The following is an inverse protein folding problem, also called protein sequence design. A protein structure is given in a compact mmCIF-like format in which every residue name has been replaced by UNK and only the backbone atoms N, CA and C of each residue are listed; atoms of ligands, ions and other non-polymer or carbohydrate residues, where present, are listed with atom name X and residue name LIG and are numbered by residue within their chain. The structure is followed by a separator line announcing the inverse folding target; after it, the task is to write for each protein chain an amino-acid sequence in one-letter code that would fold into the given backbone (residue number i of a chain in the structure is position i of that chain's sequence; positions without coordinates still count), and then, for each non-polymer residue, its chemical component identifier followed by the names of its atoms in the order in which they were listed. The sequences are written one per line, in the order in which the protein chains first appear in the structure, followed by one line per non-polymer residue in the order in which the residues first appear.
data_IF_494383350209
#
_entry.id   IF_494383350209
#
_cell.length_a   1.000
_cell.length_b   1.000
_cell.length_c   1.000
_cell.angle_alpha   90.00
_cell.angle_beta   90.00
_cell.angle_gamma   90.00
#
_symmetry.space_group_name_H-M   'P 1'
#
loop_
_entity.id
_entity.type
_entity.pdbx_description
1 polymer ?
#
# COMPACT_ATOMS: atom_id res chain seq x y z
N UNK A 1 0.74 -8.86 -7.82
CA UNK A 1 0.05 -8.01 -8.70
C UNK A 1 -0.43 -9.17 -9.90
N UNK A 2 -1.74 -9.52 -9.86
CA UNK A 2 -2.28 -10.37 -11.10
C UNK A 2 -2.48 -9.95 -12.39
N UNK A 3 -2.01 -10.33 -13.78
CA UNK A 3 -1.94 -9.58 -14.66
C UNK A 3 -3.36 -9.92 -14.80
N UNK A 4 -4.32 -9.05 -15.09
CA UNK A 4 -5.76 -9.16 -16.10
C UNK A 4 -5.75 -9.89 -16.84
N UNK A 5 -6.85 -10.88 -17.28
CA UNK A 5 -7.76 -11.20 -18.44
C UNK A 5 -7.64 -11.08 -19.80
N UNK A 6 -6.49 -11.59 -20.40
CA UNK A 6 -6.22 -11.07 -21.79
C UNK A 6 -7.76 -11.67 -22.84
N UNK A 7 -8.24 -10.42 -23.19
CA UNK A 7 -9.76 -10.72 -24.16
C UNK A 7 -9.19 -11.65 -25.21
N UNK A 8 -9.20 -12.75 -25.23
CA UNK A 8 -9.17 -13.93 -26.59
C UNK A 8 -9.85 -12.88 -27.80
N UNK A 9 -10.63 -12.17 -28.04
CA UNK A 9 -11.50 -11.63 -29.00
C UNK A 9 -11.19 -9.91 -29.31
N UNK A 10 -9.92 -9.94 -29.21
CA UNK A 10 -9.90 -8.18 -30.07
C UNK A 10 -10.63 -8.32 -31.75
N UNK A 11 -11.62 -7.43 -31.16
CA UNK A 11 -12.13 -7.26 -32.81
C UNK A 11 -11.04 -6.75 -33.97
N UNK A 12 -9.92 -6.43 -33.43
CA UNK A 12 -8.42 -6.00 -34.37
C UNK A 12 -7.76 -7.35 -34.16
N UNK A 13 -7.42 -7.88 -35.62
CA UNK A 13 -6.54 -9.00 -36.43
C UNK A 13 -5.68 -8.46 -37.05
N UNK A 14 -4.66 -8.89 -36.28
CA UNK A 14 -3.61 -8.37 -37.21
C UNK A 14 -3.23 -9.29 -38.36
N UNK A 15 -3.40 -8.93 -39.77
CA UNK A 15 -3.29 -9.60 -41.05
C UNK A 15 -2.55 -10.62 -40.36
N UNK A 16 -2.77 -11.84 -41.66
CA UNK A 16 -1.71 -12.99 -41.28
C UNK A 16 -0.26 -12.60 -42.43
N UNK A 17 0.98 -13.24 -41.68
CA UNK A 17 2.27 -13.03 -41.99
C UNK A 17 2.44 -11.71 -41.87
N UNK A 18 1.77 -10.53 -41.42
CA UNK A 18 2.40 -8.97 -41.49
C UNK A 18 3.37 -8.75 -40.45
N UNK A 19 3.73 -9.71 -39.07
CA UNK A 19 4.96 -9.82 -38.62
C UNK A 19 6.08 -10.52 -39.14
N UNK A 20 5.67 -12.01 -39.71
CA UNK A 20 6.68 -12.45 -40.41
C UNK A 20 7.30 -12.07 -41.45
N UNK A 21 6.96 -10.86 -42.68
CA UNK A 21 7.63 -10.12 -43.44
C UNK A 21 8.10 -8.79 -43.18
N UNK A 22 8.00 -8.30 -41.61
CA UNK A 22 8.20 -7.14 -41.42
C UNK A 22 9.21 -6.57 -41.14
N UNK A 23 10.28 -7.70 -40.78
CA UNK A 23 12.17 -7.44 -41.35
C UNK A 23 12.66 -7.34 -42.15
N UNK A 24 12.29 -7.97 -43.73
CA UNK A 24 12.28 -8.25 -45.03
C UNK A 24 11.66 -6.56 -45.40
N UNK A 25 10.58 -6.24 -45.32
CA UNK A 25 10.08 -4.69 -45.94
C UNK A 25 10.73 -3.96 -45.62
N UNK A 26 11.03 -3.72 -44.52
CA UNK A 26 11.62 -2.90 -43.50
C UNK A 26 13.12 -3.00 -43.89
N UNK A 27 13.90 -3.53 -43.89
CA UNK A 27 15.37 -3.29 -44.65
C UNK A 27 15.23 -3.38 -45.94
N UNK A 28 14.59 -3.91 -46.89
CA UNK A 28 13.97 -3.36 -48.40
C UNK A 28 13.90 -1.78 -48.45
N UNK A 29 13.03 -1.44 -47.09
CA UNK A 29 12.97 -0.23 -47.56
C UNK A 29 14.18 1.18 -46.85
N UNK A 30 14.62 0.73 -46.29
CA UNK A 30 16.04 1.44 -45.54
C UNK A 30 16.88 1.22 -46.83
N UNK A 31 16.93 0.48 -47.72
CA UNK A 31 18.06 -0.08 -48.90
C UNK A 31 17.62 1.13 -49.76
N UNK A 32 16.15 1.29 -50.57
CA UNK A 32 15.80 2.15 -51.48
C UNK A 32 15.93 3.55 -50.72
N UNK A 33 15.51 3.82 -49.48
CA UNK A 33 15.75 4.80 -49.34
C UNK A 33 17.33 5.61 -49.33
N UNK A 34 18.43 4.58 -49.24
CA UNK A 34 19.83 5.48 -49.67
C UNK A 34 19.56 5.19 -50.98
N UNK A 35 19.06 4.50 -51.63
CA UNK A 35 19.56 4.98 -53.35
C UNK A 35 19.06 6.39 -54.10
N UNK A 36 17.73 6.11 -53.36
CA UNK A 36 16.89 7.06 -53.73
C UNK A 36 16.50 8.28 -52.47
N UNK A 37 16.90 9.87 -52.52
CA UNK A 37 16.75 10.32 -52.35
C UNK A 37 15.56 11.04 -51.97
N UNK A 38 14.93 11.43 -53.02
CA UNK A 38 13.03 12.04 -52.74
C UNK A 38 12.54 11.29 -53.36
N UNK A 39 11.28 11.08 -53.00
CA UNK A 39 10.36 10.77 -53.64
C UNK A 39 9.75 10.94 -55.04
N UNK A 40 9.26 9.86 -55.73
CA UNK A 40 8.97 10.39 -57.51
C UNK A 40 7.56 11.23 -57.59
N UNK A 41 6.83 11.10 -56.60
CA UNK A 41 5.49 12.10 -56.08
C UNK A 41 5.87 12.85 -55.48
N UNK A 42 5.74 13.91 -56.46
CA UNK A 42 5.85 15.76 -55.84
C UNK A 42 4.66 16.45 -56.40
N UNK A 43 4.12 16.70 -55.20
CA UNK A 43 2.69 17.60 -55.06
C UNK A 43 2.80 18.61 -56.31
N UNK A 44 2.01 18.55 -56.85
CA UNK A 44 2.13 19.97 -57.65
C UNK A 44 2.09 21.21 -57.34
N UNK A 45 2.79 22.29 -57.90
CA UNK A 45 2.82 23.44 -57.29
C UNK A 45 1.55 24.06 -57.08
N UNK A 46 1.08 24.93 -56.54
CA UNK A 46 0.08 25.46 -56.01
C UNK A 46 -0.79 24.40 -55.51
N UNK A 47 -0.80 23.46 -55.16
CA UNK A 47 -2.41 22.29 -54.98
C UNK A 47 -2.84 22.71 -53.74
N UNK A 48 -2.19 22.91 -52.58
CA UNK A 48 -2.64 23.29 -51.33
C UNK A 48 -2.86 24.85 -51.09
N UNK A 49 -2.51 25.45 -51.93
CA UNK A 49 -3.12 26.94 -51.63
C UNK A 49 -4.31 27.60 -51.15
N UNK A 50 -5.46 26.33 -52.20
CA UNK A 50 -7.03 26.01 -52.03
C UNK A 50 -7.66 25.52 -50.80
N UNK A 51 -6.96 24.43 -49.88
CA UNK A 51 -7.17 23.69 -49.47
C UNK A 51 -7.29 24.10 -48.14
N UNK A 52 -8.74 24.54 -47.90
CA UNK A 52 -9.40 24.52 -46.97
C UNK A 52 -9.89 23.78 -45.94
N UNK A 53 -9.51 23.13 -45.17
CA UNK A 53 -9.80 21.47 -44.06
C UNK A 53 -10.16 22.45 -42.78
N UNK A 54 -11.83 22.57 -43.60
CA UNK A 54 -13.12 23.50 -42.56
C UNK A 54 -12.76 21.75 -41.01
N UNK A 55 -11.78 22.24 -40.20
CA UNK A 55 -12.03 21.38 -38.80
C UNK A 55 -13.74 21.92 -38.51
N UNK A 56 -14.88 20.66 -38.47
CA UNK A 56 -15.79 20.98 -37.42
C UNK A 56 -15.84 21.48 -36.13
N UNK A 57 -16.26 22.77 -35.75
CA UNK A 57 -16.05 23.28 -34.69
C UNK A 57 -16.61 22.19 -34.11
N UNK A 58 -16.22 21.40 -33.09
CA UNK A 58 -16.68 20.68 -32.23
C UNK A 58 -17.49 21.83 -31.05
N UNK A 59 -18.56 21.92 -31.33
CA UNK A 59 -19.72 22.53 -30.59
C UNK A 59 -19.72 21.51 -29.39
N UNK A 60 -18.32 22.36 -28.56
CA UNK A 60 -18.46 21.56 -26.73
C UNK A 60 -20.19 21.93 -26.27
N UNK A 61 -21.01 20.83 -26.62
CA UNK A 61 -22.53 20.70 -26.16
C UNK A 61 -21.81 20.71 -24.73
N UNK A 62 -22.04 21.73 -24.17
CA UNK A 62 -22.20 21.80 -22.89
C UNK A 62 -23.66 21.26 -22.45
N UNK A 63 -24.03 20.02 -22.41
CA UNK A 63 -25.39 19.45 -22.08
C UNK A 63 -25.48 19.35 -20.53
N UNK A 64 -25.03 20.55 -20.23
CA UNK A 64 -25.17 20.85 -18.34
C UNK A 64 -26.86 20.43 -18.18
N UNK A 65 -27.22 18.86 -18.06
CA UNK A 65 -28.30 18.06 -17.75
C UNK A 65 -28.74 19.10 -16.54
N UNK A 66 -29.78 19.67 -16.26
CA UNK A 66 -30.58 20.19 -15.46
C UNK A 66 -31.09 18.66 -14.73
N UNK A 67 -30.25 19.33 -13.61
CA UNK A 67 -30.21 18.10 -12.50
C UNK A 67 -31.62 18.59 -11.31
N UNK A 68 -32.51 17.85 -12.00
CA UNK A 68 -33.84 18.02 -10.88
C UNK A 68 -33.27 17.64 -9.46
N UNK A 69 -33.13 18.87 -8.35
CA UNK A 69 -32.91 18.72 -7.35
C UNK A 69 -33.92 18.21 -6.29
N UNK A 70 -35.26 17.64 -6.85
CA UNK A 70 -36.65 17.49 -6.34
C UNK A 70 -36.12 16.17 -5.35
N UNK A 71 -35.00 15.43 -5.56
CA UNK A 71 -34.64 14.35 -4.57
C UNK A 71 -33.42 14.09 -4.12
N UNK A 72 -32.74 15.56 -3.88
CA UNK A 72 -31.76 15.96 -3.29
C UNK A 72 -31.62 15.87 -2.01
N UNK A 73 -32.91 15.94 -1.37
CA UNK A 73 -33.18 16.04 0.30
C UNK A 73 -33.10 14.71 1.22
N UNK A 74 -33.89 13.50 -0.23
CA UNK A 74 -33.98 11.88 -0.12
C UNK A 74 -32.34 11.19 0.11
N UNK A 75 -31.56 11.72 -0.58
CA UNK A 75 -30.14 11.01 -0.68
C UNK A 75 -29.46 11.70 0.83
N UNK A 76 -29.79 13.12 1.06
CA UNK A 76 -29.23 13.17 2.12
C UNK A 76 -29.57 12.09 3.55
N UNK A 77 -30.81 12.68 3.72
CA UNK A 77 -31.42 11.00 4.63
C UNK A 77 -31.27 9.87 4.89
N UNK A 78 -30.91 9.92 3.77
CA UNK A 78 -30.36 7.49 3.20
C UNK A 78 -29.40 7.62 4.36
N UNK A 79 -28.70 8.97 3.50
CA UNK A 79 -26.47 8.76 3.73
C UNK A 79 -26.99 9.21 5.67
N UNK A 80 -27.65 9.99 6.16
CA UNK A 80 -27.06 10.20 7.45
C UNK A 80 -27.94 9.40 8.68
N UNK A 81 -29.06 8.17 8.03
CA UNK A 81 -28.97 6.78 8.52
C UNK A 81 -28.28 5.88 8.37
N UNK A 82 -27.77 6.17 7.49
CA UNK A 82 -26.59 4.65 7.43
C UNK A 82 -25.09 4.90 8.47
N UNK A 83 -25.28 6.41 8.73
CA UNK A 83 -23.86 7.20 9.28
C UNK A 83 -24.61 6.46 10.60
N UNK A 84 -25.34 6.69 11.25
CA UNK A 84 -26.12 6.57 12.49
C UNK A 84 -26.53 5.35 12.33
N UNK A 85 -26.45 4.50 11.78
CA UNK A 85 -26.53 2.63 11.79
C UNK A 85 -25.47 2.10 12.09
N UNK A 86 -24.07 2.49 11.46
CA UNK A 86 -23.14 2.54 11.82
C UNK A 86 -21.99 2.65 12.72
N UNK A 87 -22.23 4.16 13.23
CA UNK A 87 -22.05 4.24 14.76
C UNK A 87 -22.77 3.85 15.75
N UNK A 88 -24.18 3.33 16.02
CA UNK A 88 -24.29 2.24 16.74
C UNK A 88 -24.27 0.64 16.49
N UNK A 89 -23.80 0.28 15.25
CA UNK A 89 -23.58 -1.23 15.23
C UNK A 89 -22.24 -1.47 15.38
N UNK A 90 -21.12 -0.64 15.71
CA UNK A 90 -19.93 -0.74 16.19
C UNK A 90 -19.48 -1.56 17.07
N UNK A 91 -19.20 -2.74 17.69
CA UNK A 91 -18.93 -3.10 19.04
C UNK A 91 -17.95 -1.70 19.63
N UNK A 92 -18.59 -1.56 20.82
CA UNK A 92 -17.05 -0.51 21.81
C UNK A 92 -16.46 -1.83 22.24
N UNK A 93 -14.98 -1.57 21.84
CA UNK A 93 -13.89 -2.26 22.86
C UNK A 93 -14.50 -1.57 24.52
N UNK A 94 -14.56 -2.51 25.25
CA UNK A 94 -14.70 -2.47 26.76
C UNK A 94 -13.24 -2.58 27.24
N UNK A 95 -12.83 -1.28 27.42
CA UNK A 95 -11.05 -1.11 28.06
C UNK A 95 -11.54 -1.95 29.12
N UNK A 96 -11.45 -3.21 28.97
CA UNK A 96 -11.24 -4.17 30.47
C UNK A 96 -10.18 -3.59 31.33
N UNK A 97 -10.40 -3.16 32.94
CA UNK A 97 -9.55 -2.60 33.74
C UNK A 97 -9.02 -4.51 34.09
N UNK A 98 -7.36 -4.22 33.92
CA UNK A 98 -6.45 -5.08 34.19
C UNK A 98 -5.73 -5.06 35.74
N UNK A 99 -6.95 -6.35 36.03
CA UNK A 99 -6.29 -6.55 37.73
C UNK A 99 -4.60 -7.07 37.65
N UNK A 100 -4.11 -6.48 38.91
CA UNK A 100 -3.13 -7.00 39.59
C UNK A 100 -2.93 -8.84 39.74
N UNK A 101 -3.88 -8.79 40.30
CA UNK A 101 -3.92 -10.98 39.55
C UNK A 101 -4.21 -11.16 38.49
N UNK A 102 -4.26 -10.51 37.76
CA UNK A 102 -4.16 -11.22 35.94
C UNK A 102 -2.77 -10.75 35.70
N UNK A 103 -1.95 -9.40 36.13
CA UNK A 103 -0.76 -9.34 36.01
C UNK A 103 -0.01 -10.37 36.33
N UNK A 104 0.38 -10.48 37.87
CA UNK A 104 0.91 -11.66 38.51
C UNK A 104 0.86 -13.06 37.86
N UNK A 105 -0.50 -13.39 37.82
CA UNK A 105 -0.37 -14.60 36.93
C UNK A 105 0.46 -14.57 35.95
N UNK A 106 0.10 -13.77 34.87
CA UNK A 106 1.32 -13.32 33.92
C UNK A 106 2.45 -13.44 34.19
N UNK A 107 2.85 -13.12 35.18
CA UNK A 107 4.18 -12.89 35.68
C UNK A 107 5.15 -14.22 36.23
N UNK A 108 3.73 -15.01 37.10
CA UNK A 108 4.26 -16.47 36.85
C UNK A 108 4.49 -17.25 36.47
N UNK A 109 3.94 -17.29 34.87
CA UNK A 109 3.01 -18.39 34.35
C UNK A 109 4.19 -18.37 32.58
N UNK A 110 4.41 -17.37 32.74
CA UNK A 110 5.18 -17.17 30.94
C UNK A 110 6.59 -17.21 31.78
N UNK A 111 7.12 -18.25 30.47
CA UNK A 111 8.83 -18.87 30.48
C UNK A 111 9.52 -17.69 30.30
N UNK A 112 9.54 -16.95 29.47
CA UNK A 112 10.42 -15.58 28.89
C UNK A 112 9.69 -14.40 28.83
N UNK A 113 9.96 -13.43 30.19
CA UNK A 113 9.42 -11.99 30.18
C UNK A 113 10.17 -11.02 30.11
N UNK A 114 11.51 -10.97 29.68
CA UNK A 114 12.35 -10.57 29.59
C UNK A 114 12.15 -9.27 28.94
N UNK A 115 11.88 -9.48 27.72
CA UNK A 115 11.21 -8.70 26.68
C UNK A 115 10.28 -7.53 27.18
N UNK A 116 9.03 -8.50 27.96
CA UNK A 116 8.33 -7.63 28.73
C UNK A 116 8.38 -6.79 29.76
N UNK A 117 9.14 -7.54 30.56
CA UNK A 117 9.69 -6.20 31.58
C UNK A 117 10.67 -5.19 31.59
N UNK A 118 11.48 -5.25 30.36
CA UNK A 118 12.53 -4.35 29.61
C UNK A 118 11.60 -3.05 29.21
N UNK A 119 10.24 -3.09 28.44
CA UNK A 119 9.06 -2.21 28.20
C UNK A 119 8.54 -1.17 29.36
N UNK A 120 8.18 -2.68 30.21
CA UNK A 120 7.88 -2.06 31.22
C UNK A 120 8.88 -1.48 32.45
N UNK A 121 10.22 -1.77 32.91
CA UNK A 121 11.16 -1.08 33.68
C UNK A 121 12.01 -0.38 32.85
N UNK A 122 11.55 1.78 32.62
CA UNK A 122 12.58 1.97 32.21
C UNK A 122 14.02 2.34 32.96
N UNK A 123 14.59 2.77 32.76
CA UNK A 123 16.24 2.72 33.40
C UNK A 123 15.97 4.12 34.16
N UNK A 124 15.58 5.12 34.36
CA UNK A 124 14.94 5.95 35.14
C UNK A 124 14.30 5.16 36.29
N UNK A 125 13.52 4.45 36.49
CA UNK A 125 12.96 3.78 37.70
C UNK A 125 14.27 2.67 38.21
N UNK A 126 15.16 1.94 37.60
CA UNK A 126 16.32 1.26 37.62
C UNK A 126 17.32 2.49 38.03
N UNK A 127 17.17 3.21 38.09
CA UNK A 127 18.17 4.20 38.44
C UNK A 127 17.78 4.25 39.98
N UNK A 128 16.49 4.67 40.75
CA UNK A 128 15.94 4.28 41.90
C UNK A 128 16.47 3.34 42.67
N UNK A 129 16.46 2.17 42.31
CA UNK A 129 16.96 1.05 42.24
C UNK A 129 19.17 0.91 43.18
N UNK A 130 19.48 1.65 41.91
CA UNK A 130 20.62 1.89 42.24
C UNK A 130 20.90 3.04 43.79
N UNK A 131 19.97 2.98 44.23
CA UNK A 131 20.42 4.18 45.51
C UNK A 131 20.14 3.13 46.98
N UNK A 132 19.92 1.98 46.46
CA UNK A 132 20.48 0.68 47.36
C UNK A 132 21.42 0.32 47.66
N UNK A 133 22.35 1.01 48.84
CA UNK A 133 23.38 0.87 48.63
C UNK A 133 23.87 -0.81 49.58
N UNK A 134 23.20 -1.99 48.71
CA UNK A 134 23.74 -3.73 49.40
C UNK A 134 25.34 -3.54 49.20
N UNK A 135 25.72 -3.66 50.45
CA UNK A 135 26.78 -4.39 50.42
C UNK A 135 27.24 -5.47 49.96
N UNK A 136 28.58 -5.71 49.62
CA UNK A 136 29.03 -7.26 48.60
C UNK A 136 28.84 -7.86 50.14
N UNK A 137 29.13 -7.74 51.41
CA UNK A 137 29.06 -9.09 52.08
C UNK A 137 27.10 -9.36 52.65
N UNK A 138 26.32 -8.29 52.34
CA UNK A 138 24.89 -8.74 52.02
C UNK A 138 24.87 -9.81 50.96
N UNK A 139 25.12 -9.43 49.95
CA UNK A 139 24.67 -10.08 48.62
C UNK A 139 25.54 -11.39 48.55
N UNK A 140 26.77 -11.75 49.36
CA UNK A 140 27.46 -12.69 49.33
C UNK A 140 26.54 -13.84 50.05
N UNK A 141 26.72 -13.21 51.33
CA UNK A 141 25.71 -13.91 52.23
C UNK A 141 23.90 -14.47 51.65
N UNK A 142 23.41 -13.95 51.39
CA UNK A 142 22.30 -13.92 50.62
C UNK A 142 22.40 -15.67 49.53
N UNK A 143 23.27 -15.45 48.84
CA UNK A 143 23.70 -16.08 47.99
C UNK A 143 23.87 -17.59 48.21
N UNK A 144 24.90 -17.38 49.64
CA UNK A 144 25.50 -18.87 50.44
C UNK A 144 24.28 -19.22 51.40
N UNK A 145 23.44 -18.35 51.63
CA UNK A 145 22.25 -19.53 52.27
C UNK A 145 21.10 -19.59 51.37
N UNK A 146 21.13 -19.11 49.91
CA UNK A 146 19.98 -19.88 48.82
C UNK A 146 20.62 -20.09 47.86
N UNK A 147 21.54 -20.12 47.61
CA UNK A 147 21.95 -20.87 46.58
C UNK A 147 22.56 -22.46 46.82
N UNK A 148 22.36 -23.63 46.01
CA UNK A 148 22.77 -24.75 46.28
C UNK A 148 24.10 -25.21 46.03
N UNK A 149 24.69 -25.99 46.84
CA UNK A 149 26.10 -26.22 46.64
C UNK A 149 26.66 -26.75 45.19
N UNK A 150 25.34 -27.26 44.51
CA UNK A 150 25.95 -27.59 42.78
C UNK A 150 25.76 -26.36 42.53
N UNK A 151 25.17 -25.22 42.04
CA UNK A 151 25.51 -23.80 41.85
C UNK A 151 26.18 -23.14 41.98
N UNK A 152 26.71 -23.26 43.36
CA UNK A 152 28.62 -22.64 43.34
C UNK A 152 29.69 -23.55 43.32
N UNK A 153 29.46 -24.65 42.95
CA UNK A 153 30.96 -25.26 42.06
C UNK A 153 30.81 -25.79 40.78
N UNK A 154 30.06 -24.40 39.66
CA UNK A 154 29.90 -24.94 38.41
C UNK A 154 31.52 -23.72 38.28
N UNK A 155 32.63 -24.25 38.06
CA UNK A 155 33.49 -23.52 37.12
C UNK A 155 33.75 -23.49 36.11
#
# INVERSE_FOLDING_TARGET
MTLNKIHKNSAFKVPKVYFEKFDEAFFNELELKNQVKESGFKTPDDYLDEFNASIPRTFKSNNSRKINKKHSFYISGIAAALVLLFMFSLPREEIQEISLETIENYLINEEDQSEALSNILTLEDLNDVSTLEVSYSEIENYILQNASVETLLID
#
